data_IF_041105526419
#
_entry.id   IF_041105526419
#
_cell.length_a   1.000
_cell.length_b   1.000
_cell.length_c   1.000
_cell.angle_alpha   90.00
_cell.angle_beta   90.00
_cell.angle_gamma   90.00
#
_symmetry.space_group_name_H-M   'P 1'
#
loop_
_entity.id
_entity.type
_entity.pdbx_description
1 polymer ?
#
# COMPACT_ATOMS: atom_id res chain seq x y z
N UNK A 1 -60.98 -11.38 -24.83
CA UNK A 1 -59.55 -9.78 -25.15
C UNK A 1 -58.91 -10.09 -24.99
N UNK A 2 -57.72 -10.40 -26.74
CA UNK A 2 -56.51 -10.38 -27.27
C UNK A 2 -55.80 -9.11 -27.27
N UNK A 3 -54.21 -9.39 -27.30
CA UNK A 3 -53.35 -8.31 -27.49
C UNK A 3 -52.18 -7.75 -26.58
N UNK A 4 -50.94 -7.70 -26.28
CA UNK A 4 -50.16 -8.44 -27.09
C UNK A 4 -48.70 -8.72 -26.66
N UNK A 5 -47.42 -9.67 -26.64
CA UNK A 5 -46.10 -9.58 -27.02
C UNK A 5 -45.93 -8.51 -27.15
N UNK A 6 -44.61 -7.56 -26.73
CA UNK A 6 -43.83 -7.05 -27.55
C UNK A 6 -42.66 -7.14 -26.96
N UNK A 7 -41.32 -7.85 -27.36
CA UNK A 7 -40.37 -7.71 -28.22
C UNK A 7 -39.88 -6.38 -28.37
N UNK A 8 -38.73 -5.96 -27.24
CA UNK A 8 -37.85 -4.95 -28.07
C UNK A 8 -36.89 -5.43 -26.83
N UNK A 9 -35.16 -5.54 -26.99
CA UNK A 9 -34.76 -5.05 -28.27
C UNK A 9 -33.30 -5.36 -27.98
N UNK A 10 -32.26 -5.73 -28.61
CA UNK A 10 -31.08 -5.94 -28.52
C UNK A 10 -30.16 -5.08 -28.54
N UNK A 11 -29.97 -4.55 -27.23
CA UNK A 11 -28.73 -3.74 -27.45
C UNK A 11 -27.62 -4.62 -26.90
N UNK A 12 -26.71 -4.12 -28.34
CA UNK A 12 -25.20 -4.85 -28.98
C UNK A 12 -24.46 -3.66 -27.53
N UNK A 13 -23.66 -4.26 -26.64
CA UNK A 13 -23.04 -3.21 -26.02
C UNK A 13 -21.89 -3.08 -27.01
N UNK A 14 -21.39 -2.55 -27.92
CA UNK A 14 -20.33 -1.80 -28.18
C UNK A 14 -18.58 -1.70 -27.29
N UNK A 15 -18.16 -2.97 -27.11
CA UNK A 15 -16.80 -2.80 -27.08
C UNK A 15 -16.29 -1.66 -27.33
N UNK A 16 -16.21 -0.40 -26.91
CA UNK A 16 -15.18 0.51 -27.26
C UNK A 16 -14.35 0.42 -26.76
N UNK A 17 -13.17 -0.31 -27.61
CA UNK A 17 -11.65 -0.26 -27.27
C UNK A 17 -11.08 0.98 -27.72
N UNK A 18 -11.35 2.13 -26.32
CA UNK A 18 -10.68 3.29 -26.67
C UNK A 18 -8.74 2.75 -25.88
N UNK A 19 -8.37 3.33 -26.47
CA UNK A 19 -6.56 3.01 -26.34
C UNK A 19 -6.38 3.48 -25.05
N UNK A 20 -5.28 2.69 -24.14
CA UNK A 20 -5.03 3.11 -23.10
C UNK A 20 -3.81 3.96 -23.47
N UNK A 21 -3.99 5.08 -23.24
CA UNK A 21 -2.80 6.09 -23.03
C UNK A 21 -2.00 6.08 -21.88
N UNK A 22 -0.48 6.08 -22.26
CA UNK A 22 0.03 5.75 -20.97
C UNK A 22 -0.27 6.91 -19.79
N UNK A 23 -0.61 6.36 -18.73
CA UNK A 23 -0.59 6.83 -17.47
C UNK A 23 0.98 7.78 -16.92
N UNK A 24 1.15 9.40 -16.77
CA UNK A 24 2.32 9.67 -16.72
C UNK A 24 2.60 8.98 -15.16
N UNK A 25 3.63 8.33 -15.15
CA UNK A 25 4.64 7.66 -13.81
C UNK A 25 4.26 8.28 -12.86
N UNK A 26 4.19 10.33 -12.96
CA UNK A 26 4.48 11.40 -11.85
C UNK A 26 3.25 11.24 -10.77
N UNK A 27 2.43 10.77 -10.99
CA UNK A 27 0.79 10.74 -10.61
C UNK A 27 0.51 9.66 -9.63
N UNK A 28 1.56 9.07 -9.98
CA UNK A 28 1.36 7.76 -9.20
C UNK A 28 2.03 7.81 -7.57
N UNK A 29 3.04 8.58 -8.00
CA UNK A 29 4.19 8.85 -6.67
C UNK A 29 3.51 9.86 -5.25
N UNK A 30 2.85 10.67 -6.36
CA UNK A 30 2.32 11.62 -5.01
C UNK A 30 1.27 11.14 -4.98
N UNK A 31 0.47 10.14 -5.08
CA UNK A 31 -0.99 9.66 -4.48
C UNK A 31 -0.25 8.56 -3.14
N UNK A 32 0.56 8.17 -3.57
CA UNK A 32 1.02 7.19 -2.59
C UNK A 32 1.92 7.89 -1.07
N UNK A 33 3.05 9.12 -1.32
CA UNK A 33 3.24 9.99 -0.52
C UNK A 33 1.80 10.70 0.29
N UNK A 34 0.91 10.73 -0.32
CA UNK A 34 -0.30 11.31 0.35
C UNK A 34 -1.13 10.53 1.18
N UNK A 35 -1.37 9.27 0.61
CA UNK A 35 -1.79 8.26 1.42
C UNK A 35 -0.90 8.05 2.59
N UNK A 36 0.23 7.69 2.78
CA UNK A 36 0.69 7.65 3.54
C UNK A 36 0.79 8.67 4.62
N UNK A 37 0.87 9.85 4.36
CA UNK A 37 0.65 10.94 5.49
C UNK A 37 -0.59 11.01 6.26
N UNK A 38 -1.70 10.88 5.18
CA UNK A 38 -2.99 10.70 5.78
C UNK A 38 -3.08 9.59 6.91
N UNK A 39 -2.42 8.46 6.45
CA UNK A 39 -2.45 7.21 7.35
C UNK A 39 -1.82 7.44 8.48
N UNK A 40 -1.06 7.82 8.23
CA UNK A 40 0.52 8.64 9.62
C UNK A 40 -0.79 9.45 10.84
N UNK A 41 -1.28 10.43 10.21
CA UNK A 41 -2.66 11.33 10.71
C UNK A 41 -3.03 10.42 11.37
N UNK A 42 -4.04 10.28 10.39
CA UNK A 42 -5.19 9.13 11.34
C UNK A 42 -4.48 8.06 12.64
N UNK A 43 -3.52 7.78 12.40
CA UNK A 43 -2.91 6.45 13.40
C UNK A 43 -2.33 7.53 14.57
N UNK A 44 -1.85 8.79 14.00
CA UNK A 44 -1.95 9.14 15.52
C UNK A 44 -3.16 10.11 15.99
N UNK A 45 -3.87 10.22 15.55
CA UNK A 45 -5.47 10.94 16.19
C UNK A 45 -5.82 9.67 16.50
N UNK A 46 -6.17 8.38 16.15
CA UNK A 46 -6.55 7.19 16.76
C UNK A 46 -5.38 6.95 18.20
N UNK A 47 -4.46 7.00 18.01
CA UNK A 47 -3.53 6.69 19.51
C UNK A 47 -4.23 7.43 20.28
N UNK A 48 -4.04 9.52 20.40
CA UNK A 48 -4.04 10.39 21.67
C UNK A 48 -6.22 10.12 21.64
N UNK A 49 -7.00 10.09 20.74
CA UNK A 49 -8.32 9.85 20.97
C UNK A 49 -9.00 8.49 22.38
N UNK A 50 -8.34 7.54 21.53
CA UNK A 50 -8.24 6.38 22.85
C UNK A 50 -7.39 6.74 24.24
N UNK A 51 -6.29 6.93 24.02
CA UNK A 51 -5.50 7.68 25.49
C UNK A 51 -6.64 8.77 26.06
N UNK A 52 -7.22 9.56 25.77
CA UNK A 52 -7.97 10.70 26.05
C UNK A 52 -9.32 10.13 26.48
N UNK A 53 -9.82 8.95 25.85
CA UNK A 53 -11.30 8.34 26.16
C UNK A 53 -10.94 7.22 27.33
N UNK A 54 -9.71 6.88 27.27
CA UNK A 54 -9.41 6.25 28.94
C UNK A 54 -8.88 6.73 30.17
N UNK A 55 -8.53 7.99 29.73
CA UNK A 55 -8.43 9.06 30.82
C UNK A 55 -9.49 9.75 31.17
N UNK A 56 -10.61 10.00 30.78
CA UNK A 56 -11.99 10.46 30.81
C UNK A 56 -12.86 9.68 31.68
N UNK A 57 -12.46 8.02 30.91
CA UNK A 57 -13.07 7.34 32.05
C UNK A 57 -12.60 7.24 33.25
N UNK A 58 -11.45 6.86 33.33
CA UNK A 58 -10.93 6.49 34.76
C UNK A 58 -11.01 7.88 35.53
N UNK A 59 -11.30 9.53 35.08
CA UNK A 59 -11.34 10.86 36.23
C UNK A 59 -12.85 11.16 36.10
N UNK A 60 -13.67 9.93 35.64
CA UNK A 60 -14.77 10.35 35.56
C UNK A 60 -15.69 10.60 37.45
N UNK A 61 -16.23 11.63 37.62
CA UNK A 61 -16.43 12.04 39.31
C UNK A 61 -17.57 10.95 39.64
N UNK A 62 -17.04 9.91 40.54
CA UNK A 62 -18.75 9.40 41.16
C UNK A 62 -19.27 10.28 41.68
N UNK A 63 -20.37 10.71 40.85
CA UNK A 63 -21.73 11.87 41.85
C UNK A 63 -22.01 11.78 43.59
N UNK A 64 -21.32 12.15 43.76
CA UNK A 64 -22.18 12.50 45.41
C UNK A 64 -23.09 12.55 45.75
N UNK A 65 -23.83 11.04 45.66
CA UNK A 65 -25.32 10.94 46.04
C UNK A 65 -25.72 9.92 45.69
N UNK A 66 -25.29 9.64 44.12
CA UNK A 66 -26.07 8.73 43.86
C UNK A 66 -24.75 7.41 43.72
N UNK A 67 -24.45 6.63 44.34
CA UNK A 67 -23.82 5.73 44.22
C UNK A 67 -23.19 5.11 43.12
N UNK A 68 -22.40 5.13 41.99
CA UNK A 68 -22.42 4.65 40.94
C UNK A 68 -22.94 3.08 41.03
N UNK A 69 -23.70 3.20 40.05
CA UNK A 69 -24.60 1.70 40.13
C UNK A 69 -24.16 1.28 39.54
N UNK A 70 -23.73 -0.25 40.22
CA UNK A 70 -23.18 -1.66 39.85
C UNK A 70 -22.88 -2.02 38.60
N UNK A 71 -23.91 -1.53 37.44
CA UNK A 71 -23.90 -1.99 35.99
C UNK A 71 -23.22 -0.74 35.31
N UNK A 72 -23.22 0.82 35.88
CA UNK A 72 -22.20 2.18 34.98
C UNK A 72 -20.88 1.57 35.86
N UNK A 73 -20.33 1.27 36.63
CA UNK A 73 -19.17 0.34 37.16
C UNK A 73 -18.51 -0.59 36.09
N UNK A 74 -19.46 -1.72 35.90
CA UNK A 74 -19.34 -2.51 35.26
C UNK A 74 -19.24 -2.20 33.84
N UNK A 75 -19.69 -1.36 33.12
CA UNK A 75 -19.65 -0.77 31.86
C UNK A 75 -18.78 0.23 31.97
N UNK A 76 -18.28 0.42 32.31
CA UNK A 76 -16.75 1.30 32.44
C UNK A 76 -15.43 0.49 32.77
N UNK A 77 -15.73 -0.60 32.97
CA UNK A 77 -14.57 -1.46 33.28
C UNK A 77 -14.37 -2.31 31.78
N UNK A 78 -15.69 -2.52 30.93
CA UNK A 78 -15.71 -3.51 29.88
C UNK A 78 -15.10 -2.11 29.29
N UNK A 79 -15.61 -1.31 28.95
CA UNK A 79 -15.47 0.21 27.94
C UNK A 79 -13.41 0.65 28.18
N UNK A 80 -13.07 0.53 29.31
CA UNK A 80 -11.73 0.72 29.69
C UNK A 80 -10.95 -0.40 28.94
N UNK A 81 -11.47 -2.06 29.22
CA UNK A 81 -10.40 -2.79 28.38
C UNK A 81 -10.55 -2.60 27.01
N UNK A 82 -11.78 -2.74 26.51
CA UNK A 82 -11.75 -2.08 25.12
C UNK A 82 -10.66 -1.11 24.23
N UNK A 83 -10.64 -0.23 24.93
CA UNK A 83 -10.43 1.11 24.57
C UNK A 83 -8.48 1.17 25.09
N UNK A 84 -8.38 -0.28 25.82
CA UNK A 84 -6.48 -0.76 26.22
C UNK A 84 -6.58 -1.53 24.75
N UNK A 85 -7.30 -2.35 24.40
CA UNK A 85 -6.97 -3.06 23.32
C UNK A 85 -7.05 -2.34 22.23
N UNK A 86 -7.90 -1.28 21.78
CA UNK A 86 -7.85 -0.25 20.88
C UNK A 86 -6.63 0.66 20.72
N UNK A 87 -5.85 0.80 21.72
CA UNK A 87 -4.93 1.81 21.91
C UNK A 87 -3.42 0.57 21.75
N UNK A 88 -3.39 -0.87 21.24
CA UNK A 88 -2.34 -1.64 21.51
C UNK A 88 -2.47 -1.56 19.76
N UNK A 89 -3.69 -1.85 19.05
CA UNK A 89 -4.01 -1.85 17.81
C UNK A 89 -3.37 -0.55 17.07
N UNK A 90 -3.66 0.58 17.84
CA UNK A 90 -3.31 1.58 17.06
C UNK A 90 -1.78 1.93 17.13
N UNK A 91 -1.27 1.42 18.32
CA UNK A 91 -0.16 1.27 18.78
C UNK A 91 0.97 0.53 17.17
N UNK A 92 0.06 -0.67 16.91
CA UNK A 92 0.17 -1.68 16.06
C UNK A 92 0.12 -1.43 14.46
N UNK A 93 -0.94 -0.38 14.30
CA UNK A 93 -0.77 0.70 13.08
C UNK A 93 0.49 1.33 12.74
N UNK A 94 0.76 2.00 13.56
CA UNK A 94 2.24 2.73 13.62
C UNK A 94 3.12 2.18 13.23
N UNK A 95 3.51 1.41 13.80
CA UNK A 95 4.65 0.36 13.48
C UNK A 95 4.36 -0.55 12.46
N UNK A 96 3.35 -0.50 11.67
CA UNK A 96 3.52 -1.15 10.65
C UNK A 96 3.70 -0.17 9.46
N UNK A 97 2.92 0.44 9.37
CA UNK A 97 3.20 1.91 8.74
C UNK A 97 5.26 2.25 8.70
N UNK A 98 5.57 2.37 9.17
CA UNK A 98 7.06 2.39 9.60
C UNK A 98 7.84 1.30 8.92
N UNK A 99 7.34 -0.11 9.02
CA UNK A 99 7.81 -0.87 7.81
C UNK A 99 7.64 -0.60 6.53
N UNK A 100 6.72 -0.25 6.17
CA UNK A 100 6.18 -0.09 4.93
C UNK A 100 7.06 1.28 4.35
N UNK A 101 6.83 2.10 5.33
CA UNK A 101 8.15 3.14 4.74
C UNK A 101 9.36 2.51 4.52
N UNK A 102 9.84 1.63 5.54
CA UNK A 102 11.35 1.12 5.17
C UNK A 102 11.63 0.14 4.05
N UNK A 103 10.45 -0.55 4.21
CA UNK A 103 10.16 -1.15 2.60
C UNK A 103 10.76 -0.38 1.57
N UNK A 104 9.37 0.63 1.56
CA UNK A 104 9.79 1.65 0.26
C UNK A 104 10.97 2.65 0.09
N UNK A 105 11.90 2.45 1.38
CA UNK A 105 13.21 3.09 1.13
C UNK A 105 14.25 2.35 0.49
N UNK A 106 14.37 0.61 1.74
CA UNK A 106 15.20 -0.63 0.76
C UNK A 106 14.52 -0.89 -0.44
N UNK A 107 13.90 -1.10 -1.46
CA UNK A 107 13.35 -1.54 -2.98
C UNK A 107 13.11 -0.63 -3.32
N UNK A 108 12.80 0.42 -3.03
CA UNK A 108 12.63 2.07 -3.96
C UNK A 108 11.37 1.68 -4.88
N UNK A 109 10.77 2.35 -5.65
CA UNK A 109 9.56 2.40 -6.20
C UNK A 109 9.65 0.86 -6.81
N UNK A 110 8.42 0.12 -6.73
CA UNK A 110 8.83 -1.52 -6.62
C UNK A 110 9.41 -1.37 -8.39
N UNK A 111 10.57 -2.06 -8.42
CA UNK A 111 11.52 -2.20 -9.70
C UNK A 111 10.18 -3.52 -10.22
N UNK A 112 10.02 -3.03 -11.99
CA UNK A 112 9.73 -4.37 -12.22
C UNK A 112 9.91 -5.61 -12.33
N UNK A 113 10.44 -6.84 -11.89
CA UNK A 113 11.27 -7.73 -11.84
C UNK A 113 12.01 -8.34 -12.73
N UNK A 114 11.87 -7.20 -13.66
CA UNK A 114 12.91 -7.64 -14.98
C UNK A 114 14.37 -6.57 -15.19
N UNK A 115 13.95 -5.77 -14.37
CA UNK A 115 15.26 -4.63 -14.19
C UNK A 115 16.51 -4.74 -13.20
N UNK A 116 16.94 -5.41 -13.31
CA UNK A 116 18.12 -5.49 -12.48
C UNK A 116 19.32 -4.49 -12.88
N UNK A 117 20.08 -4.11 -11.93
CA UNK A 117 21.00 -3.35 -12.64
C UNK A 117 22.30 -3.51 -12.45
N UNK A 118 22.13 -3.73 -13.97
CA UNK A 118 23.35 -4.09 -14.30
C UNK A 118 22.91 -5.32 -15.87
N UNK A 119 21.62 -5.48 -15.92
CA UNK A 119 21.35 -6.95 -16.78
C UNK A 119 21.38 -6.88 -18.84
N UNK A 120 21.08 -5.32 -18.77
CA UNK A 120 21.25 -5.11 -19.82
C UNK A 120 22.60 -4.59 -20.44
N UNK A 121 23.24 -4.15 -19.61
CA UNK A 121 24.39 -3.75 -19.63
C UNK A 121 25.91 -4.38 -19.98
N UNK A 122 25.00 -5.51 -19.21
CA UNK A 122 26.24 -6.96 -19.08
C UNK A 122 25.83 -7.87 -19.88
N UNK A 123 24.34 -8.18 -20.98
CA UNK A 123 24.42 -8.61 -22.05
C UNK A 123 25.12 -7.59 -23.38
N UNK A 124 25.03 -6.11 -23.56
CA UNK A 124 25.76 -5.26 -24.07
C UNK A 124 27.57 -5.60 -24.39
N UNK A 125 27.72 -5.88 -23.01
CA UNK A 125 28.97 -5.81 -22.64
C UNK A 125 29.58 -7.34 -23.05
N UNK A 126 28.84 -8.10 -22.88
CA UNK A 126 28.93 -9.62 -23.61
C UNK A 126 29.31 -9.89 -25.19
N UNK A 127 28.17 -9.06 -25.57
CA UNK A 127 28.23 -9.35 -26.86
C UNK A 127 29.53 -8.86 -27.18
N UNK A 128 29.97 -7.45 -27.38
CA UNK A 128 31.29 -7.03 -27.99
C UNK A 128 32.46 -7.82 -27.51
N UNK A 129 32.52 -8.37 -25.98
CA UNK A 129 33.45 -9.37 -26.01
C UNK A 129 33.30 -10.77 -26.66
N UNK A 130 32.29 -11.12 -27.05
CA UNK A 130 32.27 -12.28 -28.03
C UNK A 130 32.83 -11.80 -29.52
N UNK A 131 32.73 -10.55 -29.50
CA UNK A 131 33.43 -9.88 -31.39
C UNK A 131 34.43 -9.70 -31.15
N UNK A 132 35.10 -9.25 -30.05
CA UNK A 132 36.60 -8.86 -30.07
C UNK A 132 37.17 -10.27 -29.95
N UNK A 133 36.97 -11.32 -29.61
CA UNK A 133 37.62 -12.52 -28.98
C UNK A 133 37.45 -13.33 -30.67
N UNK A 134 36.15 -13.30 -31.53
CA UNK A 134 36.25 -13.69 -32.79
C UNK A 134 37.21 -13.04 -33.72
N UNK A 135 37.00 -11.67 -33.34
CA UNK A 135 38.03 -11.10 -34.60
C UNK A 135 39.62 -11.12 -33.72
N UNK A 136 39.94 -11.63 -33.01
CA UNK A 136 41.43 -12.65 -32.23
C UNK A 136 41.41 -13.65 -33.08
N UNK A 137 40.96 -14.23 -32.89
CA UNK A 137 40.95 -15.79 -33.70
C UNK A 137 40.87 -16.00 -35.50
N UNK A 138 40.56 -14.94 -35.75
CA UNK A 138 40.10 -14.75 -37.36
C UNK A 138 41.84 -13.88 -37.83
N UNK A 139 42.35 -12.88 -36.83
CA UNK A 139 43.66 -12.71 -36.83
C UNK A 139 44.56 -13.91 -36.96
N UNK A 140 44.68 -14.22 -35.72
CA UNK A 140 45.29 -15.86 -35.71
C UNK A 140 45.62 -16.87 -36.56
N UNK A 141 44.36 -17.29 -37.29
CA UNK A 141 43.93 -18.41 -38.20
C UNK A 141 44.71 -17.91 -39.57
N UNK A 142 44.69 -16.40 -40.31
CA UNK A 142 45.29 -15.81 -40.85
C UNK A 142 47.15 -15.92 -40.87
N UNK A 143 47.26 -15.60 -39.77
CA UNK A 143 48.84 -15.12 -39.34
C UNK A 143 49.37 -16.79 -39.48
N UNK A 144 48.67 -17.82 -39.78
CA UNK A 144 48.88 -19.47 -39.19
C UNK A 144 48.74 -20.25 -40.78
N UNK A 145 48.65 -18.76 -41.54
CA UNK A 145 48.32 -19.60 -43.10
C UNK A 145 50.06 -19.03 -43.46
#
# INVERSE_FOLDING_TARGET
MDRPKSTLSRCSRDYSTAPTSPQSSDSHTATVSNNLSDRSERAVAALLTRFKTLVTLAAEPVQDGVAATKEVAAAHALQMEVESSLLVRAAEDLLQLTRELKELWLFGPLREIKEGEGEGQMDEDSQRVGELVEGILGKLADARV
#
